data_IF_908962508030
#
_entry.id   IF_908962508030
#
_cell.length_a   1.000
_cell.length_b   1.000
_cell.length_c   1.000
_cell.angle_alpha   90.00
_cell.angle_beta   90.00
_cell.angle_gamma   90.00
#
_symmetry.space_group_name_H-M   'P 1'
#
loop_
_entity.id
_entity.type
_entity.pdbx_description
1 polymer ?
#
# COMPACT_ATOMS: atom_id res chain seq x y z
N UNK A 1 -13.16 16.49 -13.59
CA UNK A 1 -11.53 17.16 -13.99
C UNK A 1 -11.24 18.50 -14.20
N UNK A 2 -11.96 18.74 -15.24
CA UNK A 2 -11.74 20.51 -15.79
C UNK A 2 -13.07 21.57 -14.55
N UNK A 3 -13.67 20.82 -13.87
CA UNK A 3 -14.62 21.55 -13.30
C UNK A 3 -13.79 22.19 -11.68
N UNK A 4 -12.67 21.26 -11.30
CA UNK A 4 -12.40 21.10 -9.76
C UNK A 4 -11.09 21.65 -10.65
N UNK A 5 -10.06 21.56 -11.20
CA UNK A 5 -8.89 22.25 -11.88
C UNK A 5 -9.41 23.22 -12.78
N UNK A 6 -9.23 24.70 -12.85
CA UNK A 6 -9.67 25.58 -13.51
C UNK A 6 -8.50 25.90 -13.83
N UNK A 7 -7.97 25.29 -14.87
CA UNK A 7 -6.32 26.32 -15.43
C UNK A 7 -6.22 25.82 -16.84
N UNK A 8 -6.07 26.98 -17.33
CA UNK A 8 -5.49 26.69 -18.91
C UNK A 8 -4.42 25.91 -19.08
N UNK A 9 -3.56 25.62 -17.97
CA UNK A 9 -2.73 24.62 -18.27
C UNK A 9 -3.05 22.97 -18.12
N UNK A 10 -4.15 22.91 -17.30
CA UNK A 10 -4.38 21.39 -17.90
C UNK A 10 -4.65 20.95 -19.21
N UNK A 11 -3.87 20.03 -19.25
CA UNK A 11 -3.80 19.19 -20.96
C UNK A 11 -4.55 18.06 -20.57
N UNK A 12 -5.36 17.73 -21.69
CA UNK A 12 -5.81 16.34 -21.27
C UNK A 12 -5.65 15.67 -23.18
N UNK A 13 -4.52 14.72 -23.02
CA UNK A 13 -4.77 14.27 -25.02
C UNK A 13 -5.57 12.83 -24.56
N UNK A 14 -6.66 12.70 -25.47
CA UNK A 14 -7.11 11.53 -25.62
C UNK A 14 -6.75 10.75 -26.21
N UNK A 15 -6.37 9.64 -27.09
CA UNK A 15 -6.13 8.40 -27.75
C UNK A 15 -6.82 7.45 -27.80
N UNK A 16 -7.07 6.83 -28.97
CA UNK A 16 -7.94 4.92 -28.21
C UNK A 16 -6.61 4.22 -29.05
N UNK A 17 -6.63 3.25 -27.55
CA UNK A 17 -5.86 2.00 -27.30
C UNK A 17 -6.45 1.31 -28.79
N UNK A 18 -5.32 0.73 -29.61
CA UNK A 18 -5.00 -0.07 -30.46
C UNK A 18 -5.57 -1.44 -29.93
N UNK A 19 -6.66 -1.74 -29.58
CA UNK A 19 -6.95 -2.82 -28.71
C UNK A 19 -9.04 -3.72 -29.59
N UNK A 20 -9.13 -4.52 -29.64
CA UNK A 20 -10.48 -5.14 -30.28
C UNK A 20 -11.51 -3.94 -29.92
N UNK A 21 -11.93 -3.33 -28.99
CA UNK A 21 -12.53 -2.58 -28.68
C UNK A 21 -12.39 -1.09 -28.89
N UNK A 22 -11.05 -0.86 -29.08
CA UNK A 22 -10.80 1.07 -29.56
C UNK A 22 -11.23 1.64 -28.65
N UNK A 23 -11.11 1.19 -27.02
CA UNK A 23 -11.43 1.64 -25.94
C UNK A 23 -10.40 3.30 -25.87
N UNK A 24 -11.21 3.95 -25.81
CA UNK A 24 -10.68 5.56 -25.75
C UNK A 24 -9.77 5.74 -24.38
N UNK A 25 -8.77 6.46 -24.00
CA UNK A 25 -8.15 6.89 -22.43
C UNK A 25 -7.64 8.25 -22.58
N UNK A 26 -7.95 8.83 -21.66
CA UNK A 26 -7.11 10.25 -21.91
C UNK A 26 -6.11 9.97 -20.27
N UNK A 27 -4.85 11.09 -21.78
CA UNK A 27 -3.42 11.65 -20.34
C UNK A 27 -4.31 12.60 -19.89
N UNK A 28 -4.01 13.07 -18.91
CA UNK A 28 -4.04 14.19 -18.29
C UNK A 28 -2.97 14.82 -17.39
N UNK A 29 -2.65 15.77 -17.43
CA UNK A 29 -1.35 16.62 -16.71
C UNK A 29 -1.73 18.15 -16.72
N UNK A 30 -0.60 18.84 -16.14
CA UNK A 30 -0.77 20.14 -16.01
C UNK A 30 0.58 20.49 -16.58
N UNK A 31 0.60 21.33 -17.43
CA UNK A 31 1.88 21.52 -18.35
C UNK A 31 2.81 22.32 -17.59
N UNK A 32 2.19 23.54 -16.63
CA UNK A 32 3.60 23.66 -15.83
C UNK A 32 3.71 23.31 -14.48
N UNK A 33 3.38 21.92 -14.34
CA UNK A 33 4.04 21.33 -12.91
C UNK A 33 4.74 20.22 -13.74
N UNK A 34 4.27 19.16 -14.55
CA UNK A 34 4.45 18.09 -14.65
C UNK A 34 5.58 18.14 -15.70
N UNK A 35 6.79 16.98 -15.57
CA UNK A 35 7.51 17.11 -16.26
C UNK A 35 8.09 16.40 -17.73
N UNK A 36 8.33 17.63 -18.40
CA UNK A 36 7.96 17.12 -20.09
C UNK A 36 8.69 15.89 -20.64
N UNK A 37 9.87 15.42 -19.87
CA UNK A 37 10.58 13.96 -19.69
C UNK A 37 9.81 13.05 -19.69
N UNK A 38 8.80 13.22 -18.52
CA UNK A 38 8.07 12.06 -17.85
C UNK A 38 6.75 11.83 -19.10
N UNK A 39 6.01 12.85 -19.49
CA UNK A 39 5.03 13.51 -20.30
C UNK A 39 5.38 11.98 -21.81
N UNK A 40 6.28 12.95 -22.08
CA UNK A 40 6.86 12.34 -23.61
C UNK A 40 7.15 10.51 -23.11
N UNK A 41 7.72 10.20 -22.42
CA UNK A 41 8.09 8.73 -22.02
C UNK A 41 6.51 8.29 -21.67
N UNK A 42 5.42 7.99 -20.81
CA UNK A 42 4.56 7.92 -20.11
C UNK A 42 3.64 7.76 -22.06
N UNK A 43 3.66 9.22 -22.60
CA UNK A 43 3.09 9.44 -23.77
C UNK A 43 3.39 7.86 -25.02
N UNK A 44 4.19 8.08 -25.15
CA UNK A 44 5.35 6.84 -26.05
C UNK A 44 4.81 5.60 -25.82
N UNK A 45 5.05 5.14 -24.40
CA UNK A 45 4.36 3.64 -23.93
C UNK A 45 3.03 3.63 -23.98
N UNK A 46 2.14 4.71 -24.00
CA UNK A 46 0.67 4.38 -23.82
C UNK A 46 0.24 4.28 -25.52
N UNK A 47 1.52 5.25 -26.39
CA UNK A 47 1.28 5.04 -27.79
C UNK A 47 1.35 3.35 -28.51
N UNK A 48 2.64 2.73 -27.89
CA UNK A 48 3.24 1.61 -28.09
C UNK A 48 2.28 0.26 -27.61
N UNK A 49 1.65 0.73 -26.90
CA UNK A 49 0.93 -0.41 -26.07
C UNK A 49 -0.11 -1.08 -26.52
N UNK A 50 0.08 -2.37 -26.57
CA UNK A 50 -0.88 -3.53 -27.26
C UNK A 50 -1.71 -4.46 -26.41
N UNK A 51 -2.55 -4.64 -25.59
CA UNK A 51 -3.22 -4.62 -25.20
C UNK A 51 -4.34 -5.61 -25.68
N UNK A 52 -4.37 -6.46 -25.66
CA UNK A 52 -5.66 -7.34 -26.52
C UNK A 52 -7.06 -6.75 -26.19
N UNK A 53 -7.03 -6.68 -24.46
CA UNK A 53 -8.28 -5.93 -24.44
C UNK A 53 -7.87 -4.86 -23.76
N UNK A 54 -8.84 -3.72 -23.03
CA UNK A 54 -8.69 -2.66 -22.19
C UNK A 54 -9.95 -2.17 -21.48
N UNK A 55 -10.10 -3.44 -20.75
CA UNK A 55 -11.43 -2.54 -19.76
C UNK A 55 -10.86 -1.75 -18.83
N UNK A 56 -9.78 -1.76 -17.80
CA UNK A 56 -9.06 -0.93 -16.82
C UNK A 56 -8.41 -0.46 -16.61
N UNK A 57 -7.66 0.88 -16.39
CA UNK A 57 -6.26 1.54 -16.05
C UNK A 57 -5.48 0.72 -15.86
N UNK A 58 -6.00 -0.15 -15.17
CA UNK A 58 -4.32 -0.81 -14.64
C UNK A 58 -3.74 -2.25 -15.31
N UNK A 59 -4.73 -2.11 -16.59
CA UNK A 59 -4.13 -2.88 -17.94
C UNK A 59 -3.05 -1.77 -18.43
N UNK A 60 -2.55 -1.24 -18.51
CA UNK A 60 -1.72 -0.41 -18.66
C UNK A 60 -0.01 -0.38 -17.60
N UNK A 61 -0.64 -0.77 -16.66
CA UNK A 61 0.78 -0.94 -15.57
C UNK A 61 1.50 -2.21 -16.15
N UNK A 62 1.90 -3.04 -16.73
CA UNK A 62 2.70 -3.22 -17.34
C UNK A 62 3.64 -2.82 -18.32
N UNK A 63 2.67 -2.51 -19.31
CA UNK A 63 3.94 -1.40 -20.06
C UNK A 63 4.43 -0.15 -19.25
N UNK A 64 3.68 0.24 -18.57
CA UNK A 64 4.23 1.37 -17.84
C UNK A 64 5.54 1.26 -16.58
N UNK A 65 5.57 0.44 -16.15
CA UNK A 65 6.38 -0.50 -15.23
C UNK A 65 6.76 -1.37 -15.74
N UNK A 66 7.90 -1.89 -16.55
CA UNK A 66 8.24 -2.90 -17.93
C UNK A 66 9.84 -3.93 -16.67
N UNK A 67 9.71 -4.98 -16.39
CA UNK A 67 10.62 -5.26 -16.01
C UNK A 67 9.89 -6.82 -14.86
N UNK A 68 10.82 -7.27 -13.91
CA UNK A 68 11.26 -8.48 -13.24
C UNK A 68 9.60 -8.11 -11.92
N UNK A 69 8.96 -9.15 -11.38
CA UNK A 69 7.74 -8.94 -10.52
C UNK A 69 8.01 -7.82 -9.49
N UNK A 70 7.46 -6.80 -8.94
CA UNK A 70 7.71 -6.00 -8.11
C UNK A 70 6.90 -6.01 -6.84
N UNK A 71 7.07 -6.73 -5.78
CA UNK A 71 6.41 -6.45 -4.54
C UNK A 71 5.76 -4.80 -4.65
N UNK A 72 6.20 -3.85 -4.69
CA UNK A 72 5.72 -2.85 -4.38
C UNK A 72 5.08 -2.18 -5.73
N UNK A 73 4.15 -1.53 -6.08
CA UNK A 73 3.66 -0.96 -7.22
C UNK A 73 3.48 0.22 -7.66
N UNK A 74 4.82 1.25 -7.97
CA UNK A 74 4.60 2.66 -7.82
C UNK A 74 3.39 3.15 -8.62
N UNK A 75 2.47 2.94 -8.36
CA UNK A 75 0.90 3.66 -8.95
C UNK A 75 -0.16 3.91 -7.45
N UNK A 76 -1.00 4.62 -8.20
CA UNK A 76 -1.88 5.00 -7.01
C UNK A 76 -3.32 5.18 -8.01
N UNK A 77 -4.42 4.12 -7.25
CA UNK A 77 -5.98 4.06 -8.41
C UNK A 77 -6.74 5.09 -7.28
N UNK A 78 -7.23 5.82 -8.26
CA UNK A 78 -8.68 6.68 -7.44
C UNK A 78 -9.72 6.97 -7.87
N UNK A 79 -10.98 6.80 -7.32
CA UNK A 79 -12.11 6.84 -8.13
C UNK A 79 -12.69 8.49 -7.71
N UNK A 80 -11.69 8.66 -6.83
CA UNK A 80 -12.49 10.01 -5.80
C UNK A 80 -11.26 11.51 -7.03
N UNK A 81 -12.47 12.26 -7.89
CA UNK A 81 -11.90 13.16 -8.65
C UNK A 81 -11.25 13.82 -8.13
N UNK A 82 -11.50 14.50 -7.10
CA UNK A 82 -10.64 15.28 -6.15
C UNK A 82 -9.26 15.31 -5.96
N UNK A 83 -9.26 13.84 -5.48
CA UNK A 83 -7.75 13.14 -5.14
C UNK A 83 -6.91 13.61 -6.57
N UNK A 84 -7.63 12.91 -7.87
CA UNK A 84 -6.78 13.49 -8.96
C UNK A 84 -6.64 14.19 -9.13
N UNK A 85 -7.70 15.37 -9.07
CA UNK A 85 -7.08 16.53 -9.23
C UNK A 85 -6.03 17.27 -8.66
N UNK A 86 -5.81 17.08 -7.02
CA UNK A 86 -4.86 17.58 -6.48
C UNK A 86 -3.43 16.90 -6.74
N UNK A 87 -3.90 15.59 -7.08
CA UNK A 87 -2.63 15.09 -7.80
C UNK A 87 -1.61 15.23 -9.09
N UNK A 88 -2.92 15.94 -9.89
CA UNK A 88 -2.39 16.68 -11.16
C UNK A 88 -1.65 17.85 -10.81
N UNK A 89 -2.65 18.47 -9.68
CA UNK A 89 -1.80 19.68 -9.18
C UNK A 89 -0.59 20.04 -8.41
N UNK A 90 -0.22 18.74 -7.79
CA UNK A 90 1.53 17.99 -7.69
C UNK A 90 2.45 17.89 -8.85
N UNK A 91 1.96 17.75 -9.88
CA UNK A 91 2.65 17.12 -11.13
C UNK A 91 3.10 16.28 -11.46
N UNK A 92 1.86 15.38 -11.09
CA UNK A 92 1.60 14.28 -11.76
C UNK A 92 0.91 13.89 -13.05
N UNK A 93 0.86 12.66 -13.38
CA UNK A 93 0.36 12.56 -14.16
C UNK A 93 -0.94 11.64 -14.04
N UNK A 94 -2.07 11.68 -14.79
CA UNK A 94 -3.25 10.84 -14.75
C UNK A 94 -4.15 10.26 -16.06
N UNK A 95 -4.02 8.90 -15.49
CA UNK A 95 -4.54 8.39 -17.18
C UNK A 95 -5.87 7.78 -17.06
N UNK A 96 -6.60 8.34 -17.82
CA UNK A 96 -7.97 7.85 -17.37
C UNK A 96 -8.45 6.81 -18.49
N UNK A 97 -9.31 5.79 -18.77
CA UNK A 97 -10.05 4.62 -19.27
C UNK A 97 -11.31 4.80 -19.72
N UNK A 98 -11.66 4.61 -21.04
CA UNK A 98 -13.44 4.88 -20.69
C UNK A 98 -13.72 3.35 -20.04
N UNK A 99 -15.27 3.53 -19.45
CA UNK A 99 -15.50 2.53 -18.77
C UNK A 99 -14.69 2.07 -17.34
N UNK A 100 -13.65 2.95 -17.49
CA UNK A 100 -13.06 2.15 -15.93
C UNK A 100 -13.60 3.06 -14.88
N UNK A 101 -13.68 2.52 -13.48
CA UNK A 101 -14.25 3.27 -12.32
C UNK A 101 -13.28 4.41 -11.96
N UNK A 102 -11.72 3.62 -11.91
CA UNK A 102 -10.71 4.24 -11.25
C UNK A 102 -9.95 5.02 -12.02
N UNK A 103 -9.06 5.82 -11.78
CA UNK A 103 -8.11 6.43 -12.59
C UNK A 103 -6.84 6.22 -11.84
N UNK A 104 -5.69 6.14 -12.75
CA UNK A 104 -4.84 5.89 -12.71
C UNK A 104 -4.01 6.93 -12.57
N UNK A 105 -2.94 6.99 -11.38
CA UNK A 105 -2.02 8.42 -10.70
C UNK A 105 -0.59 7.66 -10.44
N UNK A 106 0.40 8.50 -11.66
CA UNK A 106 1.62 7.90 -11.80
C UNK A 106 2.34 9.25 -11.38
N UNK A 107 3.84 9.48 -11.18
CA UNK A 107 4.41 8.01 -10.13
C UNK A 107 4.07 8.29 -8.38
N UNK A 108 3.24 7.06 -8.02
CA UNK A 108 3.31 7.00 -6.76
C UNK A 108 4.45 6.72 -6.01
N UNK A 109 4.41 7.30 -4.68
CA UNK A 109 5.28 7.54 -3.64
C UNK A 109 4.88 6.62 -2.47
N UNK A 110 5.32 6.22 -1.35
CA UNK A 110 5.75 5.32 -0.44
C UNK A 110 4.61 6.17 0.46
N UNK A 111 5.31 7.05 0.82
CA UNK A 111 4.09 8.42 2.00
C UNK A 111 2.79 8.27 1.12
N UNK A 112 2.38 8.84 0.35
CA UNK A 112 1.31 9.26 -0.10
C UNK A 112 0.06 8.11 0.05
N UNK A 113 0.78 6.46 0.73
CA UNK A 113 -0.07 5.08 0.58
C UNK A 113 -0.98 5.47 2.02
N UNK A 114 -0.08 6.60 3.16
CA UNK A 114 -0.75 6.67 4.08
C UNK A 114 -1.38 7.63 4.11
N UNK A 115 -1.69 8.97 2.71
CA UNK A 115 -2.39 9.93 2.90
C UNK A 115 -3.92 10.06 2.71
N UNK A 116 -4.61 10.37 3.15
CA UNK A 116 -5.63 11.23 2.49
C UNK A 116 -6.34 12.13 2.44
N UNK A 117 -7.20 12.14 2.02
CA UNK A 117 -7.65 13.55 1.66
C UNK A 117 -8.80 14.19 2.91
N UNK A 118 -8.94 13.46 3.13
CA UNK A 118 -9.76 13.47 4.95
C UNK A 118 -8.69 14.24 6.12
N UNK A 119 -7.62 13.64 5.83
CA UNK A 119 -6.27 14.43 7.05
C UNK A 119 -6.70 15.83 6.71
N UNK A 120 -6.70 16.35 5.61
CA UNK A 120 -6.70 18.08 5.61
C UNK A 120 -7.88 18.91 6.10
N UNK A 121 -8.88 18.08 6.02
CA UNK A 121 -10.07 18.29 6.95
C UNK A 121 -9.99 18.65 8.50
N UNK A 122 -9.06 17.68 8.80
CA UNK A 122 -8.92 18.14 10.58
C UNK A 122 -7.96 18.79 10.81
N UNK A 123 -7.85 18.87 12.41
CA UNK A 123 -6.66 19.79 12.59
C UNK A 123 -4.96 19.17 12.55
N UNK A 124 -4.09 19.80 12.18
CA UNK A 124 -2.72 19.13 12.17
C UNK A 124 -2.68 18.34 12.98
N UNK A 125 -2.78 18.24 14.40
CA UNK A 125 -1.87 17.49 15.38
C UNK A 125 -2.78 16.05 15.40
N UNK A 126 -4.15 16.15 15.26
CA UNK A 126 -4.67 14.97 14.50
C UNK A 126 -4.74 14.05 13.85
N UNK A 127 -4.32 14.92 12.22
CA UNK A 127 -4.39 14.19 11.31
C UNK A 127 -2.42 13.82 11.49
N UNK A 128 -1.63 14.45 12.15
CA UNK A 128 -0.33 13.37 12.25
C UNK A 128 -0.28 12.33 12.93
N UNK A 129 -0.79 12.76 14.44
CA UNK A 129 -1.41 11.36 14.98
C UNK A 129 -2.23 10.53 14.17
N UNK A 130 -3.24 10.23 13.02
CA UNK A 130 -3.64 9.43 12.20
C UNK A 130 -2.54 9.11 11.58
N UNK A 131 -1.96 9.90 10.92
CA UNK A 131 -1.18 9.23 10.04
C UNK A 131 0.19 7.98 10.44
N UNK A 132 0.70 8.29 11.85
CA UNK A 132 1.52 7.92 12.96
C UNK A 132 0.80 6.40 12.59
N UNK A 133 -0.37 6.41 13.05
CA UNK A 133 -1.52 5.41 13.51
C UNK A 133 -1.09 4.23 11.96
N UNK A 134 -1.30 4.80 10.81
CA UNK A 134 -1.32 4.03 9.71
C UNK A 134 -0.15 3.47 9.53
N UNK A 135 1.26 4.42 9.50
CA UNK A 135 2.83 3.54 9.72
C UNK A 135 2.55 2.45 10.68
N UNK A 136 2.45 2.97 11.62
CA UNK A 136 2.02 1.70 12.92
C UNK A 136 1.01 0.23 12.28
N UNK A 137 -0.18 0.35 12.07
CA UNK A 137 -0.46 -0.59 11.60
C UNK A 137 0.38 -1.05 10.38
N UNK A 138 0.61 -0.55 9.22
CA UNK A 138 1.42 -1.18 8.34
C UNK A 138 2.26 -2.06 8.72
N UNK A 139 3.13 -1.60 9.68
CA UNK A 139 4.25 -2.40 9.99
C UNK A 139 3.60 -3.50 11.01
N UNK A 140 3.39 -3.14 11.96
CA UNK A 140 2.24 -4.01 13.03
C UNK A 140 1.71 -5.54 11.69
N UNK A 141 1.21 -5.10 10.99
CA UNK A 141 0.53 -6.26 9.63
C UNK A 141 1.71 -7.21 9.44
N UNK A 142 2.65 -6.17 8.60
CA UNK A 142 3.95 -7.04 8.21
C UNK A 142 4.50 -7.85 9.16
N UNK A 143 5.12 -7.48 10.40
CA UNK A 143 5.85 -8.09 10.97
C UNK A 143 5.64 -9.18 12.85
N UNK A 144 4.47 -8.10 13.11
CA UNK A 144 3.91 -8.45 14.12
C UNK A 144 4.01 -10.12 14.09
N UNK A 145 2.79 -10.46 13.32
CA UNK A 145 3.25 -12.39 13.22
C UNK A 145 4.40 -13.40 13.32
N UNK A 146 5.71 -12.52 12.66
CA UNK A 146 6.19 -12.93 12.38
C UNK A 146 7.10 -12.81 13.45
N UNK A 147 7.40 -11.58 14.48
CA UNK A 147 8.23 -11.30 15.45
C UNK A 147 7.15 -12.44 16.77
N UNK A 148 6.03 -12.61 16.53
CA UNK A 148 5.56 -13.29 17.83
C UNK A 148 6.18 -14.72 17.26
N UNK A 149 6.16 -15.47 16.01
CA UNK A 149 6.52 -16.96 16.08
C UNK A 149 7.92 -17.03 16.35
N UNK A 150 8.56 -15.87 16.18
CA UNK A 150 9.95 -15.64 16.31
C UNK A 150 10.29 -15.82 18.03
N UNK A 151 9.75 -15.01 18.49
CA UNK A 151 9.82 -14.81 20.34
C UNK A 151 9.37 -15.87 20.92
N UNK A 152 8.31 -16.76 20.00
CA UNK A 152 7.62 -17.81 21.32
C UNK A 152 8.22 -18.84 20.49
N UNK A 153 9.23 -19.27 19.63
CA UNK A 153 9.75 -20.81 19.43
C UNK A 153 10.77 -20.46 19.51
N UNK A 154 11.44 -19.56 19.26
CA UNK A 154 13.29 -19.46 19.46
C UNK A 154 13.91 -18.28 20.68
N UNK A 155 13.24 -17.63 21.05
CA UNK A 155 13.57 -16.46 21.83
C UNK A 155 12.24 -16.81 23.45
N UNK A 156 12.15 -17.93 23.66
CA UNK A 156 10.96 -17.54 24.72
C UNK A 156 11.64 -17.22 25.98
N UNK A 157 12.67 -16.61 26.20
CA UNK A 157 13.32 -16.04 27.24
C UNK A 157 12.78 -14.61 27.53
N UNK A 158 12.75 -14.20 26.45
CA UNK A 158 12.22 -12.41 26.25
C UNK A 158 10.64 -12.28 26.70
N UNK A 159 10.07 -13.15 26.88
CA UNK A 159 8.64 -13.22 27.65
C UNK A 159 8.62 -13.65 29.27
N UNK A 160 7.73 -12.67 29.25
CA UNK A 160 7.41 -12.64 31.07
C UNK A 160 7.01 -14.33 31.22
N UNK A 161 7.20 -14.70 32.29
CA UNK A 161 6.93 -15.98 32.51
C UNK A 161 5.86 -16.28 32.88
N UNK A 162 4.68 -15.23 32.70
CA UNK A 162 3.12 -15.67 33.35
C UNK A 162 2.82 -15.83 31.61
N UNK A 163 3.20 -15.10 30.66
CA UNK A 163 2.84 -15.42 29.59
C UNK A 163 3.39 -16.47 28.58
N UNK A 164 4.88 -16.69 28.80
CA UNK A 164 5.68 -18.24 28.34
C UNK A 164 4.87 -18.82 28.51
N UNK A 165 4.21 -19.35 30.25
CA UNK A 165 3.52 -20.65 30.27
C UNK A 165 2.24 -20.77 30.09
N UNK A 166 1.31 -19.32 29.42
CA UNK A 166 0.40 -19.23 29.14
C UNK A 166 0.88 -20.10 27.46
N UNK A 167 1.25 -19.87 26.90
CA UNK A 167 1.68 -20.09 25.22
C UNK A 167 1.96 -21.20 25.25
N UNK A 168 3.27 -22.10 26.11
CA UNK A 168 3.18 -23.25 26.14
C UNK A 168 2.36 -24.04 26.64
N UNK A 169 1.22 -23.74 27.47
CA UNK A 169 0.09 -24.53 27.82
C UNK A 169 -0.68 -24.63 27.14
N UNK A 170 -1.18 -23.23 25.89
CA UNK A 170 -1.99 -23.63 24.98
C UNK A 170 -1.63 -24.31 23.40
N UNK A 171 -0.35 -24.64 23.47
CA UNK A 171 0.29 -24.88 22.37
C UNK A 171 0.31 -26.22 22.51
N UNK A 172 0.65 -26.93 24.03
CA UNK A 172 0.95 -28.51 23.90
C UNK A 172 -0.81 -28.98 24.03
N UNK A 173 -1.94 -28.14 23.88
CA UNK A 173 -3.46 -28.61 23.65
C UNK A 173 -3.72 -28.47 22.35
N UNK A 174 -2.63 -28.39 21.48
CA UNK A 174 -2.84 -27.98 19.80
C UNK A 174 -2.27 -29.13 19.69
N UNK A 175 -2.33 -29.46 18.19
CA UNK A 175 -1.98 -30.66 17.21
C UNK A 175 -1.05 -29.79 16.62
N UNK A 176 -0.72 -28.93 16.25
CA UNK A 176 -0.25 -28.22 14.79
C UNK A 176 1.26 -27.72 15.88
N UNK A 177 2.48 -27.33 15.65
CA UNK A 177 3.31 -26.66 16.01
C UNK A 177 2.69 -25.14 15.84
N UNK A 178 3.35 -23.74 16.85
CA UNK A 178 2.57 -22.66 16.71
C UNK A 178 3.43 -21.99 15.28
N UNK A 179 3.97 -22.47 14.59
CA UNK A 179 4.45 -21.74 13.63
C UNK A 179 3.52 -22.34 12.13
N UNK A 180 3.15 -23.36 12.24
CA UNK A 180 2.34 -23.99 11.08
C UNK A 180 0.84 -23.14 11.45
N UNK A 181 0.33 -23.59 12.81
CA UNK A 181 -0.64 -22.60 13.34
C UNK A 181 -1.00 -21.30 12.94
N UNK A 182 0.01 -20.75 13.07
CA UNK A 182 0.08 -19.10 12.89
C UNK A 182 -0.25 -19.23 10.95
N UNK A 183 0.11 -19.80 10.02
CA UNK A 183 0.18 -19.69 9.11
C UNK A 183 -1.10 -20.04 8.79
N UNK A 184 -1.74 -21.35 9.01
CA UNK A 184 -3.28 -21.63 8.52
C UNK A 184 -4.42 -20.43 9.40
N UNK A 185 -4.08 -19.92 10.64
CA UNK A 185 -4.81 -18.96 10.49
C UNK A 185 -4.84 -17.68 9.62
N UNK A 186 -3.35 -17.25 8.81
CA UNK A 186 -3.26 -16.04 8.22
C UNK A 186 -3.86 -16.63 6.70
N UNK A 187 -4.39 -17.88 6.69
CA UNK A 187 -4.45 -18.59 5.28
C UNK A 187 -5.61 -18.28 5.14
N UNK A 188 -6.11 -18.49 6.29
CA UNK A 188 -7.91 -19.06 6.37
C UNK A 188 -8.32 -17.39 6.75
N UNK A 189 -7.45 -16.69 6.89
CA UNK A 189 -8.12 -15.38 7.06
C UNK A 189 -8.21 -14.75 5.42
N UNK A 190 -7.03 -14.97 4.92
CA UNK A 190 -7.19 -14.58 3.67
C UNK A 190 -8.17 -15.06 2.73
N UNK A 191 -8.36 -16.55 2.97
CA UNK A 191 -9.97 -16.96 2.19
C UNK A 191 -11.12 -16.39 2.75
N UNK A 192 -11.40 -16.38 4.00
CA UNK A 192 -12.33 -15.23 4.07
C UNK A 192 -12.55 -13.61 3.58
N UNK A 193 -11.94 -13.24 3.64
CA UNK A 193 -11.59 -12.10 3.08
C UNK A 193 -11.84 -11.86 1.43
N UNK A 194 -11.23 -13.14 1.05
CA UNK A 194 -11.30 -12.97 -0.83
C UNK A 194 -13.25 -13.73 -1.24
N UNK A 195 -13.22 -14.15 -0.05
CA UNK A 195 -14.43 -14.70 -0.15
C UNK A 195 -15.69 -13.54 -0.21
N UNK A 196 -15.40 -13.06 1.07
CA UNK A 196 -16.37 -11.29 1.43
C UNK A 196 -16.59 -10.20 0.16
N UNK A 197 -15.27 -10.38 -0.51
CA UNK A 197 -14.89 -9.39 -1.72
C UNK A 197 -15.83 -10.12 -3.50
N UNK A 198 -15.90 -10.93 -2.87
CA UNK A 198 -16.79 -11.54 -4.20
C UNK A 198 -18.10 -11.93 -3.76
N UNK A 199 -18.92 -11.60 -2.53
CA UNK A 199 -19.84 -11.58 -1.92
C UNK A 199 -20.91 -10.45 -2.87
N UNK A 200 -21.77 -10.61 -2.74
CA UNK A 200 -22.67 -9.29 -3.01
C UNK A 200 -22.89 -7.92 -1.26
N UNK A 201 -22.60 -7.18 -1.93
CA UNK A 201 -21.97 -6.03 -0.59
C UNK A 201 -23.64 -6.32 0.39
N UNK A 202 -24.75 -6.53 -0.03
CA UNK A 202 -25.65 -6.85 0.91
C UNK A 202 -25.24 -7.93 2.36
N UNK A 203 -24.51 -8.68 1.91
CA UNK A 203 -24.48 -10.38 2.61
C UNK A 203 -23.03 -10.25 2.74
N UNK A 204 -21.84 -9.47 2.20
CA UNK A 204 -20.50 -9.79 2.14
C UNK A 204 -20.01 -9.21 3.66
N UNK A 205 -20.25 -8.50 3.94
CA UNK A 205 -19.79 -7.76 5.84
C UNK A 205 -20.92 -8.68 6.58
N UNK A 206 -22.12 -9.35 6.85
CA UNK A 206 -22.28 -10.16 7.86
C UNK A 206 -22.04 -11.11 7.28
N UNK A 207 -21.80 -12.25 6.70
CA UNK A 207 -21.20 -12.90 6.79
C UNK A 207 -19.53 -13.20 6.83
N UNK A 208 -18.74 -12.59 5.91
CA UNK A 208 -17.46 -12.31 6.49
C UNK A 208 -17.38 -12.18 8.24
N UNK A 209 -17.97 -11.49 9.11
CA UNK A 209 -18.26 -11.37 10.18
C UNK A 209 -18.60 -12.55 11.10
N UNK A 210 -19.87 -13.04 10.79
CA UNK A 210 -20.12 -13.95 11.49
C UNK A 210 -19.52 -15.60 10.69
N UNK A 211 -18.88 -15.87 10.14
CA UNK A 211 -17.64 -16.44 9.56
C UNK A 211 -16.55 -16.54 10.33
N UNK A 212 -15.91 -15.45 10.41
CA UNK A 212 -15.09 -15.19 11.37
C UNK A 212 -15.07 -15.40 12.86
N UNK A 213 -16.66 -15.14 13.32
CA UNK A 213 -16.70 -15.54 14.68
C UNK A 213 -16.55 -17.03 15.04
N UNK A 214 -17.42 -17.66 13.87
CA UNK A 214 -17.52 -18.80 14.13
C UNK A 214 -16.62 -19.99 14.12
N UNK A 215 -15.74 -19.30 12.86
CA UNK A 215 -14.02 -20.24 12.89
C UNK A 215 -13.74 -20.34 14.04
N UNK A 216 -12.96 -18.96 14.58
CA UNK A 216 -12.14 -18.59 15.16
C UNK A 216 -12.67 -19.22 16.63
N UNK A 217 -13.83 -19.05 16.94
CA UNK A 217 -14.26 -19.85 18.60
C UNK A 217 -14.02 -21.03 18.37
N UNK A 218 -14.97 -21.87 17.20
CA UNK A 218 -14.75 -23.03 16.95
C UNK A 218 -13.32 -24.22 16.74
N UNK A 219 -13.02 -23.11 16.23
CA UNK A 219 -10.87 -23.62 16.26
C UNK A 219 -10.43 -23.48 17.74
N UNK A 220 -10.78 -22.86 18.29
CA UNK A 220 -10.33 -23.04 19.92
C UNK A 220 -11.07 -23.82 20.25
N UNK A 221 -12.33 -23.77 20.49
CA UNK A 221 -13.03 -25.02 21.16
C UNK A 221 -12.61 -26.54 20.71
N UNK A 222 -12.43 -26.82 19.83
CA UNK A 222 -11.90 -28.07 19.04
C UNK A 222 -10.46 -28.12 19.79
N UNK A 223 -9.45 -26.72 20.26
CA UNK A 223 -8.27 -27.21 20.30
C UNK A 223 -7.21 -27.16 19.00
N UNK A 224 -7.87 -26.95 17.94
CA UNK A 224 -7.43 -26.96 16.50
C UNK A 224 -6.28 -25.67 16.95
N UNK A 225 -6.54 -24.75 17.32
CA UNK A 225 -5.54 -23.12 17.30
C UNK A 225 -5.84 -23.04 18.77
N UNK A 226 -4.61 -22.09 18.55
CA UNK A 226 -4.38 -21.52 20.62
C UNK A 226 -4.93 -19.80 20.38
N UNK A 227 -5.40 -19.80 21.04
CA UNK A 227 -5.47 -18.18 21.48
C UNK A 227 -4.89 -17.71 21.30
N UNK A 228 -3.52 -17.41 21.75
CA UNK A 228 -2.60 -16.43 21.54
C UNK A 228 -2.14 -16.07 20.11
N UNK A 229 -2.27 -17.20 19.07
CA UNK A 229 -1.79 -17.20 17.90
C UNK A 229 -3.27 -16.35 17.00
N UNK A 230 -4.53 -16.76 17.50
CA UNK A 230 -5.77 -16.20 17.02
C UNK A 230 -5.68 -14.43 17.37
N UNK A 231 -5.85 -14.29 18.67
CA UNK A 231 -5.67 -13.10 18.54
C UNK A 231 -4.71 -12.36 18.33
N UNK A 232 -2.87 -12.67 17.93
CA UNK A 232 -2.24 -11.86 17.07
C UNK A 232 -2.71 -12.15 16.15
N UNK A 233 -3.46 -12.43 15.08
CA UNK A 233 -3.54 -13.12 13.53
C UNK A 233 -5.11 -12.16 13.47
N UNK A 234 -5.73 -12.08 14.51
CA UNK A 234 -6.57 -10.96 14.43
C UNK A 234 -6.71 -9.44 14.55
N UNK A 235 -5.65 -9.14 14.94
CA UNK A 235 -5.26 -7.52 15.68
C UNK A 235 -4.38 -7.61 13.84
N UNK A 236 -3.44 -8.03 13.17
CA UNK A 236 -2.63 -7.83 12.11
C UNK A 236 -4.01 -7.93 10.92
N UNK A 237 -4.92 -8.80 11.17
CA UNK A 237 -5.95 -8.73 9.75
C UNK A 237 -7.16 -7.66 9.95
N UNK A 238 -7.16 -6.63 11.17
CA UNK A 238 -6.99 -5.53 10.95
C UNK A 238 -6.83 -4.62 10.84
N UNK A 239 -5.69 -4.64 11.64
CA UNK A 239 -4.73 -3.41 11.10
C UNK A 239 -4.11 -3.49 9.48
N UNK A 240 -4.51 -4.07 8.36
CA UNK A 240 -3.98 -4.05 7.02
C UNK A 240 -5.58 -3.29 7.22
N UNK A 241 -6.42 -3.23 6.93
CA UNK A 241 -7.52 -2.45 6.85
C UNK A 241 -7.26 -0.69 7.29
N UNK A 242 -6.63 -0.52 8.22
CA UNK A 242 -6.18 1.23 8.13
C UNK A 242 -5.38 1.81 6.82
N UNK A 243 -4.75 0.45 6.14
CA UNK A 243 -3.77 0.96 4.65
C UNK A 243 -4.17 0.38 3.75
N UNK A 244 -5.27 0.48 2.94
CA UNK A 244 -5.24 -0.44 1.95
C UNK A 244 -4.72 -0.80 0.54
N UNK A 245 -4.52 0.79 0.52
CA UNK A 245 -3.63 0.81 -0.78
C UNK A 245 -2.10 -0.06 -0.59
N UNK A 246 -1.68 -0.43 0.50
CA UNK A 246 -0.68 -1.01 0.87
C UNK A 246 -0.61 -2.93 0.90
N UNK A 247 -2.26 -3.37 0.69
CA UNK A 247 -2.65 -4.38 0.77
C UNK A 247 -1.85 -5.89 0.36
N UNK A 248 -1.99 -5.94 -0.86
CA UNK A 248 -1.20 -6.59 -1.73
C UNK A 248 0.17 -7.01 -1.02
N UNK A 249 1.10 -6.14 -0.84
CA UNK A 249 2.45 -6.34 -0.42
C UNK A 249 2.75 -6.44 1.08
N UNK A 250 1.59 -5.88 1.51
CA UNK A 250 1.35 -6.50 2.84
C UNK A 250 1.39 -7.66 3.52
N UNK A 251 0.35 -7.89 2.76
CA UNK A 251 -0.24 -9.66 2.80
C UNK A 251 1.05 -10.68 2.37
N UNK A 252 1.67 -10.30 1.58
CA UNK A 252 2.71 -11.53 1.38
C UNK A 252 4.03 -10.69 1.75
N UNK A 253 3.90 -9.69 2.12
CA UNK A 253 5.30 -9.64 3.68
C UNK A 253 5.02 -10.33 4.28
N UNK A 254 3.89 -10.60 4.58
CA UNK A 254 3.17 -10.95 6.12
C UNK A 254 3.78 -12.64 6.12
N UNK A 255 3.17 -13.11 5.17
CA UNK A 255 3.57 -15.09 4.87
C UNK A 255 5.22 -14.90 4.86
N UNK A 256 5.69 -14.16 4.68
CA UNK A 256 7.11 -13.80 3.88
C UNK A 256 7.62 -13.96 5.56
N UNK A 257 7.38 -12.64 6.35
CA UNK A 257 7.90 -12.49 7.65
C UNK A 257 7.85 -14.09 8.44
N UNK A 258 6.69 -14.63 8.22
CA UNK A 258 6.26 -15.76 9.33
C UNK A 258 6.81 -17.02 8.75
N UNK A 259 7.69 -17.36 7.67
CA UNK A 259 8.02 -18.08 6.86
C UNK A 259 9.20 -18.37 7.78
N UNK A 260 10.22 -16.64 7.10
CA UNK A 260 11.44 -16.62 7.73
C UNK A 260 11.89 -16.73 9.40
N UNK A 261 11.00 -16.37 10.06
CA UNK A 261 11.07 -16.18 11.39
C UNK A 261 10.80 -17.44 11.86
N UNK A 262 9.91 -18.41 11.55
CA UNK A 262 9.31 -19.65 11.94
C UNK A 262 10.71 -20.46 11.50
N UNK A 263 11.26 -20.35 10.58
CA UNK A 263 12.35 -21.28 10.06
C UNK A 263 13.81 -20.58 10.39
N UNK A 264 14.23 -19.71 10.49
CA UNK A 264 15.67 -19.41 11.08
C UNK A 264 15.32 -18.22 12.26
N UNK A 265 14.35 -17.94 12.75
CA UNK A 265 14.37 -17.06 13.86
C UNK A 265 14.48 -15.80 14.02
N UNK A 266 15.60 -15.38 14.38
CA UNK A 266 15.71 -13.97 14.79
C UNK A 266 16.76 -13.04 13.40
N UNK A 267 17.50 -14.40 12.75
CA UNK A 267 17.91 -14.31 11.88
C UNK A 267 16.93 -13.97 10.51
N UNK A 268 15.95 -14.68 10.32
CA UNK A 268 15.66 -14.87 9.16
C UNK A 268 14.45 -13.67 9.71
N UNK A 269 13.83 -13.16 10.59
CA UNK A 269 12.59 -11.96 11.12
C UNK A 269 13.94 -10.57 10.20
N UNK A 270 15.01 -10.82 10.90
CA UNK A 270 16.12 -10.20 10.58
C UNK A 270 16.62 -9.84 8.88
N UNK A 271 16.26 -10.75 8.35
CA UNK A 271 16.45 -10.94 6.88
C UNK A 271 15.14 -10.54 5.97
N UNK A 272 14.18 -10.80 6.74
CA UNK A 272 12.98 -10.49 5.72
C UNK A 272 12.89 -8.98 6.17
N UNK A 273 12.75 -8.15 7.39
CA UNK A 273 13.05 -6.81 7.49
C UNK A 273 14.10 -6.46 6.09
N UNK A 274 15.34 -6.83 6.34
CA UNK A 274 16.07 -6.07 5.27
C UNK A 274 15.58 -5.88 3.90
N UNK A 275 15.20 -7.13 3.70
CA UNK A 275 14.34 -7.45 2.24
C UNK A 275 13.45 -6.79 2.05
N UNK A 276 11.99 -6.51 3.24
CA UNK A 276 11.37 -5.11 2.84
C UNK A 276 12.15 -3.98 2.52
N UNK A 277 13.40 -3.09 3.24
CA UNK A 277 13.86 -2.56 2.80
C UNK A 277 14.61 -2.31 1.70
N UNK A 278 15.50 -3.34 1.35
CA UNK A 278 15.62 -3.10 -0.38
C UNK A 278 14.57 -3.31 -1.41
N UNK A 279 13.58 -3.91 -0.83
CA UNK A 279 12.06 -3.56 -2.09
C UNK A 279 11.60 -2.58 -2.37
N UNK A 280 11.96 -1.66 -0.88
CA UNK A 280 11.22 -0.40 -1.18
C UNK A 280 12.36 0.34 -1.87
N UNK A 281 13.78 0.28 -1.22
CA UNK A 281 14.16 1.29 -1.77
C UNK A 281 14.73 1.23 -3.37
N UNK A 282 14.53 -0.18 -3.97
CA UNK A 282 15.12 -0.60 -5.16
C UNK A 282 13.85 -0.26 -6.35
N UNK A 283 12.62 0.12 -6.07
CA UNK A 283 11.38 0.44 -6.78
C UNK A 283 11.31 2.04 -6.69
N UNK A 284 11.69 1.99 -8.40
CA UNK A 284 11.14 2.90 -9.00
C UNK A 284 10.13 3.20 -9.96
N UNK A 285 9.66 4.48 -10.47
CA UNK A 285 8.47 4.71 -11.57
C UNK A 285 9.12 5.78 -12.21
N UNK A 286 8.65 5.30 -13.62
CA UNK A 286 9.57 6.48 -14.69
C UNK A 286 10.96 7.37 -14.32
N UNK A 287 11.81 6.70 -13.37
CA UNK A 287 12.91 7.34 -12.90
C UNK A 287 12.53 8.25 -11.64
N UNK A 288 11.60 8.46 -11.04
CA UNK A 288 11.07 8.55 -9.63
C UNK A 288 11.25 7.51 -8.80
N UNK A 289 12.15 7.55 -7.24
CA UNK A 289 12.27 6.47 -6.72
C UNK A 289 10.92 6.69 -6.03
N UNK A 290 10.35 5.75 -5.54
CA UNK A 290 9.03 4.99 -4.50
C UNK A 290 9.38 5.85 -3.21
N UNK A 291 10.56 6.15 -2.69
CA UNK A 291 10.68 6.40 -1.36
C UNK A 291 10.60 8.02 -1.37
N UNK A 292 10.91 9.17 -2.35
CA UNK A 292 11.28 10.27 -2.97
C UNK A 292 9.96 10.63 -1.62
N UNK A 293 10.75 11.78 -1.28
CA UNK A 293 11.25 12.30 -0.91
C UNK A 293 12.81 12.30 -0.30
N UNK A 294 12.22 11.06 0.45
CA UNK A 294 13.38 10.20 1.67
C UNK A 294 14.55 9.25 1.24
N UNK A 295 15.60 9.34 1.46
CA UNK A 295 15.98 9.99 2.71
C UNK A 295 17.08 11.24 2.64
N UNK A 296 17.01 12.22 1.47
CA UNK A 296 17.39 13.49 1.82
C UNK A 296 17.01 14.80 2.73
N UNK A 297 17.10 14.92 3.71
CA UNK A 297 16.66 15.77 5.20
C UNK A 297 17.24 17.36 4.25
N UNK A 298 17.43 17.80 3.41
CA UNK A 298 17.18 18.82 2.60
C UNK A 298 16.08 19.24 2.14
N UNK A 299 14.86 18.73 1.72
CA UNK A 299 13.84 19.06 0.80
C UNK A 299 12.89 19.61 2.00
N UNK A 300 12.05 20.34 1.59
CA UNK A 300 10.88 20.58 2.35
C UNK A 300 9.39 19.85 2.05
N UNK A 301 9.47 18.62 1.34
CA UNK A 301 9.06 17.13 1.13
C UNK A 301 8.53 16.91 2.37
N UNK A 302 9.74 16.71 3.21
CA UNK A 302 9.55 15.84 4.45
C UNK A 302 8.47 16.64 5.38
N UNK A 303 7.55 18.10 5.08
CA UNK A 303 6.98 18.84 6.01
C UNK A 303 5.69 18.03 5.96
N UNK A 304 5.27 18.03 4.92
CA UNK A 304 3.92 16.28 5.18
C UNK A 304 4.23 14.99 4.48
N UNK A 305 5.18 14.74 4.70
CA UNK A 305 5.44 12.78 5.45
C UNK A 305 4.18 12.55 6.63
N UNK A 306 4.99 12.08 7.36
CA UNK A 306 4.85 11.51 8.60
C UNK A 306 3.74 12.75 9.72
N UNK A 307 4.43 13.47 9.55
CA UNK A 307 3.81 14.86 10.45
C UNK A 307 3.21 15.86 9.46
N UNK A 308 1.92 15.87 9.69
CA UNK A 308 1.37 17.30 9.01
C UNK A 308 1.60 18.73 9.50
N UNK A 309 1.82 19.48 8.93
CA UNK A 309 2.33 21.15 9.28
C UNK A 309 0.22 21.75 8.82
N UNK A 310 0.81 22.52 9.55
CA UNK A 310 -0.54 23.55 9.06
C UNK A 310 -0.65 23.91 7.57
N UNK A 311 -2.38 24.06 7.21
CA UNK A 311 -2.51 23.82 5.81
C UNK A 311 -1.77 25.02 4.91
N UNK A 312 -2.01 26.42 6.36
CA UNK A 312 -1.31 27.99 5.51
C UNK A 312 0.24 27.81 5.51
N UNK A 313 1.00 26.67 5.91
CA UNK A 313 2.17 26.94 5.82
C UNK A 313 2.81 25.69 4.24
N UNK A 314 1.98 24.69 4.46
CA UNK A 314 1.92 24.07 3.04
C UNK A 314 1.32 25.14 1.83
N UNK A 315 0.66 25.41 1.56
CA UNK A 315 -0.27 26.53 0.52
C UNK A 315 1.15 27.22 -0.13
N UNK A 316 1.92 28.09 1.34
CA UNK A 316 3.06 28.87 0.76
C UNK A 316 3.99 28.39 -0.01
N UNK A 317 4.32 27.04 0.05
CA UNK A 317 5.42 26.29 -1.00
C UNK A 317 5.27 25.58 -2.28
N UNK A 318 3.75 25.54 -2.33
CA UNK A 318 3.43 24.55 -3.52
C UNK A 318 4.08 23.57 -4.11
N UNK A 319 3.32 22.23 -3.78
CA UNK A 319 4.03 21.52 -3.71
C UNK A 319 4.25 20.89 -5.17
N UNK A 320 5.37 20.83 -5.46
CA UNK A 320 5.80 20.13 -7.04
C UNK A 320 7.02 19.65 -6.91
N UNK A 321 7.23 17.84 -7.53
CA UNK A 321 8.04 17.23 -7.18
C UNK A 321 8.91 17.65 -8.55
N UNK A 322 8.84 18.12 -8.98
CA UNK A 322 9.82 18.31 -10.24
C UNK A 322 10.25 19.64 -10.24
N UNK A 323 9.83 20.67 -9.30
CA UNK A 323 10.46 22.36 -9.43
C UNK A 323 12.10 22.05 -8.70
N UNK A 324 12.06 21.31 -8.39
CA UNK A 324 13.46 21.06 -7.70
C UNK A 324 14.73 20.42 -8.07
N UNK A 325 14.32 19.57 -9.30
CA UNK A 325 15.21 19.20 -10.09
C UNK A 325 15.98 19.97 -11.12
N UNK A 326 15.51 21.20 -11.48
CA UNK A 326 15.68 22.65 -11.99
C UNK A 326 16.79 23.10 -10.88
N UNK A 327 16.35 23.74 -9.66
CA UNK A 327 17.23 24.48 -8.99
C UNK A 327 18.71 23.50 -8.66
N UNK A 328 18.53 22.49 -8.52
CA UNK A 328 19.89 21.37 -8.06
C UNK A 328 20.83 21.82 -9.60
N UNK A 329 20.14 21.38 -10.57
CA UNK A 329 20.66 21.47 -11.83
C UNK A 329 21.58 22.88 -12.08
N UNK A 330 20.99 24.07 -11.79
CA UNK A 330 21.33 25.44 -11.54
C UNK A 330 22.56 25.89 -10.82
N UNK A 331 22.58 24.58 -9.80
CA UNK A 331 23.48 25.33 -8.77
C UNK A 331 25.10 23.89 -9.09
N UNK A 332 25.21 23.60 -9.96
CA UNK A 332 26.35 22.80 -10.71
C UNK A 332 27.07 23.24 -11.75
#
# INVERSE_FOLDING_TARGET
MRRLVRTDTLMQEAAQAHTCCNTEYALCYCKDRADPAMVRRVRAILQSARPELLLDSSYFVPWLLPGKARLFTPVHYTERPAVAAAKLCEGKLVILVNGSPSALVLPALFSEQFECLDDYASTAAFSSFLRVLKYFSFYLTVFFPGAFVCVAVHLPELLPPQLLYKIEAAEKATPLPLFAEMLLVILILEIIREAGLRMPQSLGHSVSLVSALIIGDAAIATGLMSTPVIFVASITAIAVFVTPGLYEPATLLRIGTVLLAGLAGPVGLAAAFFGFLLSIVSTEALGVSYLAPHPFPQQPLSEDGVLRRNYRQLSRHGFNIWQKRERGRKQS
#
